data_IF_207972379743
#
_entry.id   IF_207972379743
#
_cell.length_a   1.000
_cell.length_b   1.000
_cell.length_c   1.000
_cell.angle_alpha   90.00
_cell.angle_beta   90.00
_cell.angle_gamma   90.00
#
_symmetry.space_group_name_H-M   'P 1'
#
loop_
_entity.id
_entity.type
_entity.pdbx_description
1 polymer ?
#
# COMPACT_ATOMS: atom_id res chain seq x y z
N UNK A 1 8.65 14.52 17.77
CA UNK A 1 8.22 13.66 16.15
C UNK A 1 6.97 13.78 16.23
N UNK A 2 6.98 14.81 14.74
CA UNK A 2 5.54 14.89 14.11
C UNK A 2 4.70 13.63 13.63
N UNK A 3 4.25 12.42 13.75
CA UNK A 3 4.30 11.66 13.25
C UNK A 3 2.80 11.87 11.88
N UNK A 4 3.24 10.72 10.76
CA UNK A 4 2.46 10.60 9.79
C UNK A 4 1.43 9.33 10.30
N UNK A 5 0.44 8.34 9.90
CA UNK A 5 -0.14 7.12 9.97
C UNK A 5 -0.97 7.62 8.48
N UNK A 6 -0.20 6.34 7.44
CA UNK A 6 -1.15 6.17 6.30
C UNK A 6 -1.95 4.82 5.94
N UNK A 7 -2.44 4.24 5.42
CA UNK A 7 -3.15 3.62 5.11
C UNK A 7 -3.83 3.37 3.77
N UNK A 8 -3.15 2.03 3.60
CA UNK A 8 -3.11 1.41 1.67
C UNK A 8 -4.01 0.20 1.62
N UNK A 9 -5.12 -0.06 1.02
CA UNK A 9 -5.95 -1.65 1.13
C UNK A 9 -5.27 -2.19 0.05
N UNK A 10 -5.47 -3.53 0.51
CA UNK A 10 -5.05 -4.55 -0.37
C UNK A 10 -4.87 -4.89 -1.59
N UNK A 11 -5.45 -3.72 -2.31
CA UNK A 11 -5.37 -3.68 -3.97
C UNK A 11 -4.71 -2.41 -4.31
N UNK A 12 -3.88 -2.26 -3.06
CA UNK A 12 -2.87 -0.78 -3.66
C UNK A 12 -1.68 -1.67 -4.19
N UNK A 13 -0.76 -1.30 -5.29
CA UNK A 13 0.26 -1.67 -5.67
C UNK A 13 1.70 -1.68 -5.20
N UNK A 14 1.48 -1.11 -4.28
CA UNK A 14 2.69 -1.02 -3.01
C UNK A 14 2.92 -2.46 -2.07
N UNK A 15 2.23 -2.83 -2.40
CA UNK A 15 1.58 -4.40 -1.61
C UNK A 15 1.78 -5.40 -2.52
N UNK A 16 3.37 -6.07 -2.55
CA UNK A 16 3.42 -7.36 -3.22
C UNK A 16 3.41 -8.43 -2.54
N UNK A 17 2.18 -9.39 -3.93
CA UNK A 17 1.87 -10.64 -3.57
C UNK A 17 2.56 -11.72 -4.67
N UNK A 18 3.21 -12.96 -3.99
CA UNK A 18 3.46 -13.61 -4.90
C UNK A 18 2.64 -14.59 -5.43
N UNK A 19 2.64 -15.20 -6.60
CA UNK A 19 1.55 -15.74 -8.06
C UNK A 19 0.51 -16.51 -7.37
N UNK A 20 0.53 -17.02 -6.12
CA UNK A 20 -0.91 -18.32 -4.92
C UNK A 20 -1.73 -17.15 -4.55
N UNK A 21 -1.61 -15.73 -4.29
CA UNK A 21 -2.58 -14.89 -4.53
C UNK A 21 -3.50 -14.20 -5.47
N UNK A 22 -5.01 -14.19 -4.56
CA UNK A 22 -6.35 -13.48 -5.48
C UNK A 22 -6.84 -12.65 -5.09
N UNK A 23 -7.57 -11.94 -5.47
CA UNK A 23 -8.90 -11.06 -5.13
C UNK A 23 -10.12 -11.90 -4.55
N UNK A 24 -10.20 -11.76 -3.37
CA UNK A 24 -11.44 -12.40 -2.65
C UNK A 24 -12.55 -11.92 -3.86
N UNK A 25 -13.95 -12.84 -3.85
CA UNK A 25 -15.42 -12.25 -4.75
C UNK A 25 -16.14 -12.74 -3.56
N UNK A 26 -17.04 -11.39 -3.52
CA UNK A 26 -18.82 -11.51 -3.12
C UNK A 26 -19.71 -13.24 -3.27
N UNK A 27 -19.43 -13.54 -4.97
CA UNK A 27 -19.64 -14.93 -4.93
C UNK A 27 -19.36 -16.12 -4.49
N UNK A 28 -17.83 -15.69 -4.08
CA UNK A 28 -17.26 -17.35 -3.36
C UNK A 28 -17.41 -16.54 -1.42
N UNK A 29 -17.64 -15.64 -1.45
CA UNK A 29 -17.73 -15.49 0.38
C UNK A 29 -18.87 -13.96 0.54
N UNK A 30 -19.66 -14.24 0.65
CA UNK A 30 -21.80 -13.70 1.68
C UNK A 30 -20.47 -12.66 2.76
N UNK A 31 -19.67 -12.71 3.05
CA UNK A 31 -18.53 -11.20 3.85
C UNK A 31 -17.97 -10.33 3.74
N UNK A 32 -17.85 -10.53 2.26
CA UNK A 32 -17.08 -9.75 1.70
C UNK A 32 -16.87 -8.16 1.94
N UNK A 33 -18.34 -7.81 2.39
CA UNK A 33 -19.01 -6.62 2.98
C UNK A 33 -18.28 -6.56 4.28
N UNK A 34 -17.62 -7.32 4.90
CA UNK A 34 -17.08 -6.74 6.43
C UNK A 34 -15.58 -6.15 6.30
N UNK A 35 -14.91 -6.59 5.02
CA UNK A 35 -13.64 -5.81 4.71
C UNK A 35 -14.05 -4.66 4.67
N UNK A 36 -12.76 -3.74 4.89
CA UNK A 36 -12.58 -2.11 3.99
C UNK A 36 -12.37 -2.45 2.88
N UNK A 37 -13.82 -1.76 2.10
CA UNK A 37 -14.08 -1.18 1.04
C UNK A 37 -14.51 -2.25 0.36
N UNK A 38 -14.66 -3.65 0.95
CA UNK A 38 -15.38 -4.80 0.41
C UNK A 38 -14.48 -5.18 0.06
N UNK A 39 -13.04 -5.70 -0.19
CA UNK A 39 -11.94 -5.71 -0.72
C UNK A 39 -11.23 -6.65 0.52
N UNK A 40 -10.49 -7.83 -0.15
CA UNK A 40 -9.22 -8.07 0.42
C UNK A 40 -8.66 -9.23 -0.68
N UNK A 41 -7.42 -9.42 -0.49
CA UNK A 41 -6.46 -10.28 -0.69
C UNK A 41 -6.24 -11.12 -0.18
N UNK A 42 -6.39 -12.65 -1.04
CA UNK A 42 -6.44 -14.16 -0.24
C UNK A 42 -5.64 -14.90 -1.05
N UNK A 43 -4.62 -15.95 -0.21
CA UNK A 43 -4.33 -16.91 -0.83
C UNK A 43 -4.56 -18.42 0.27
N UNK A 44 -4.53 -19.52 -0.17
CA UNK A 44 -5.13 -20.73 0.79
C UNK A 44 -3.33 -21.55 0.38
N UNK A 45 -2.30 -21.61 -0.37
CA UNK A 45 -1.53 -22.04 -0.73
C UNK A 45 -0.03 -22.26 0.17
N UNK A 46 0.42 -22.90 0.58
CA UNK A 46 1.38 -23.12 1.52
C UNK A 46 2.79 -22.11 1.02
N UNK A 47 3.86 -21.61 1.49
CA UNK A 47 4.67 -20.86 1.01
C UNK A 47 4.44 -19.68 0.50
N UNK A 48 2.71 -19.11 0.29
CA UNK A 48 2.82 -17.86 -0.89
C UNK A 48 3.00 -16.48 0.25
N UNK A 49 4.02 -15.78 -0.57
CA UNK A 49 4.00 -15.00 0.75
C UNK A 49 3.54 -13.50 -0.05
N UNK A 50 3.11 -12.57 0.86
CA UNK A 50 2.69 -10.81 0.76
C UNK A 50 3.93 -10.25 1.22
N UNK A 51 4.17 -9.08 0.82
CA UNK A 51 5.18 -8.40 1.48
C UNK A 51 5.16 -7.01 1.17
N UNK A 52 5.67 -6.09 1.97
CA UNK A 52 5.32 -4.13 2.29
C UNK A 52 6.24 -3.88 2.84
N UNK A 53 7.18 -3.23 1.73
CA UNK A 53 7.86 -2.14 1.65
C UNK A 53 7.50 -0.82 2.44
N UNK A 54 7.85 -0.14 3.25
CA UNK A 54 7.97 1.68 3.64
C UNK A 54 8.84 1.77 4.22
N UNK A 55 9.03 3.30 4.30
CA UNK A 55 9.49 4.53 4.72
C UNK A 55 8.91 5.01 6.01
N UNK A 56 9.41 4.43 7.52
CA UNK A 56 8.36 4.84 8.70
C UNK A 56 8.90 4.30 9.73
N UNK A 57 8.12 4.22 11.19
CA UNK A 57 8.77 3.64 12.71
C UNK A 57 7.79 2.57 12.77
N UNK A 58 7.30 2.45 11.84
CA UNK A 58 5.71 1.11 12.44
C UNK A 58 5.05 0.96 11.45
N UNK A 59 4.86 -0.56 11.33
CA UNK A 59 3.55 -1.24 10.56
C UNK A 59 2.69 -1.48 11.33
N UNK A 60 1.37 -2.05 10.53
CA UNK A 60 0.15 -2.76 11.23
C UNK A 60 -0.28 -3.61 10.30
N UNK A 61 -0.72 -4.71 9.60
CA UNK A 61 -0.89 -5.88 8.69
C UNK A 61 -2.47 -6.55 8.90
N UNK A 62 -3.51 -5.39 8.15
CA UNK A 62 -4.70 -6.20 8.80
C UNK A 62 -5.48 -7.46 7.77
N UNK A 63 -5.89 -8.30 8.52
CA UNK A 63 -7.26 -9.09 8.04
C UNK A 63 -8.08 -9.71 8.87
N UNK A 64 -8.74 -10.89 8.32
CA UNK A 64 -9.34 -11.63 9.01
C UNK A 64 -8.87 -12.87 9.35
N UNK A 65 -9.58 -13.48 10.90
CA UNK A 65 -8.78 -14.83 11.49
C UNK A 65 -10.45 -15.15 11.91
N UNK A 66 -10.04 -16.64 11.19
CA UNK A 66 -11.67 -17.26 10.67
C UNK A 66 -11.20 -18.85 10.49
N UNK A 67 -12.05 -19.61 10.95
CA UNK A 67 -12.17 -20.82 11.27
C UNK A 67 -11.30 -22.29 9.70
N UNK A 68 -11.47 -21.00 8.65
CA UNK A 68 -11.11 -22.00 8.07
C UNK A 68 -9.12 -21.19 7.54
N UNK A 69 -9.08 -20.53 8.70
CA UNK A 69 -7.64 -19.69 8.02
C UNK A 69 -6.37 -20.90 9.08
N UNK A 70 -5.22 -20.65 8.50
CA UNK A 70 -4.09 -21.71 8.72
C UNK A 70 -2.50 -20.85 9.86
N UNK A 71 -1.67 -20.93 10.01
CA UNK A 71 -0.83 -20.57 10.78
C UNK A 71 0.16 -19.94 9.52
N UNK A 72 0.77 -18.65 9.94
CA UNK A 72 1.27 -17.72 9.02
C UNK A 72 2.76 -17.23 9.91
N UNK A 73 4.03 -16.94 9.33
CA UNK A 73 5.00 -16.54 9.85
C UNK A 73 5.42 -15.52 9.11
N UNK A 74 5.61 -14.25 10.42
CA UNK A 74 5.75 -13.28 9.75
C UNK A 74 7.76 -13.20 9.70
N UNK A 75 8.15 -12.23 8.88
CA UNK A 75 9.42 -11.44 9.00
C UNK A 75 9.72 -10.08 8.58
N UNK A 76 10.52 -9.39 9.38
CA UNK A 76 10.71 -8.19 9.67
C UNK A 76 12.49 -7.96 9.40
N UNK A 77 12.14 -7.35 8.30
CA UNK A 77 13.83 -7.12 7.45
C UNK A 77 14.63 -8.37 6.95
N UNK A 78 13.84 -9.26 6.99
CA UNK A 78 14.55 -10.42 6.33
C UNK A 78 14.44 -11.61 7.77
N UNK A 79 14.30 -10.82 8.81
CA UNK A 79 14.50 -11.82 10.07
C UNK A 79 13.15 -12.36 10.65
N UNK A 80 13.05 -13.51 10.73
CA UNK A 80 11.99 -14.26 11.24
C UNK A 80 11.72 -13.58 12.71
N UNK A 81 10.46 -13.34 12.69
CA UNK A 81 9.62 -13.27 14.30
C UNK A 81 9.37 -14.44 15.10
N UNK A 82 8.47 -14.21 16.19
CA UNK A 82 8.18 -15.18 16.99
C UNK A 82 7.14 -14.26 17.78
N UNK A 83 6.37 -15.18 18.21
CA UNK A 83 5.80 -16.75 17.31
C UNK A 83 5.58 -16.76 16.31
N UNK A 84 5.41 -17.96 15.60
CA UNK A 84 4.62 -18.56 14.67
C UNK A 84 3.08 -18.18 14.92
N UNK A 85 2.51 -17.29 14.10
CA UNK A 85 0.92 -16.27 14.44
C UNK A 85 0.01 -17.73 13.88
N UNK A 86 -1.24 -17.60 14.22
CA UNK A 86 -2.13 -18.47 13.91
C UNK A 86 -3.43 -18.06 13.45
N UNK A 87 -3.99 -17.67 12.57
CA UNK A 87 -5.43 -16.94 11.78
C UNK A 87 -6.32 -17.68 12.26
N UNK A 88 -6.61 -18.74 12.73
CA UNK A 88 -8.18 -19.64 12.82
C UNK A 88 -8.48 -19.26 14.29
N UNK A 89 -9.60 -18.77 13.76
CA UNK A 89 -10.93 -18.65 15.30
C UNK A 89 -12.26 -19.13 15.17
N UNK A 90 -12.96 -19.51 16.06
CA UNK A 90 -14.17 -20.20 16.46
C UNK A 90 -14.72 -19.67 15.80
N UNK A 91 -14.78 -18.25 15.05
CA UNK A 91 -15.41 -17.51 14.86
C UNK A 91 -14.92 -15.94 13.69
N UNK A 92 -15.52 -15.94 12.68
CA UNK A 92 -15.21 -15.52 11.75
C UNK A 92 -15.12 -14.08 12.91
N UNK A 93 -13.79 -13.24 12.75
CA UNK A 93 -13.33 -11.67 12.56
C UNK A 93 -12.44 -10.99 11.85
N UNK A 94 -12.87 -9.84 11.55
CA UNK A 94 -12.86 -8.49 10.65
C UNK A 94 -11.96 -7.89 11.37
N UNK A 95 -10.99 -7.17 10.53
CA UNK A 95 -9.79 -5.94 10.94
C UNK A 95 -9.49 -6.59 12.12
N UNK A 96 -8.54 -7.51 11.76
CA UNK A 96 -8.06 -8.38 12.58
C UNK A 96 -6.41 -7.88 12.56
N UNK A 97 -5.62 -7.31 13.57
CA UNK A 97 -4.25 -6.66 13.77
C UNK A 97 -3.68 -8.05 13.37
N UNK A 98 -3.05 -8.54 12.18
CA UNK A 98 -2.28 -9.92 12.10
C UNK A 98 -0.90 -9.83 12.61
N UNK A 99 -0.16 -8.87 12.15
CA UNK A 99 0.88 -8.03 12.72
C UNK A 99 1.38 -6.68 12.95
N UNK A 100 2.02 -6.29 14.07
CA UNK A 100 2.57 -4.62 14.70
C UNK A 100 3.66 -5.17 14.98
N UNK A 101 4.29 -3.75 14.87
CA UNK A 101 5.30 -3.21 15.32
C UNK A 101 5.76 -1.86 15.22
N UNK A 102 5.70 -1.17 16.51
CA UNK A 102 6.15 0.14 15.66
C UNK A 102 7.49 0.60 17.56
N UNK A 103 7.90 1.41 17.49
CA UNK A 103 9.58 1.87 18.10
C UNK A 103 10.57 1.53 16.82
N UNK A 104 10.09 1.22 15.45
CA UNK A 104 11.51 0.98 14.76
C UNK A 104 12.16 2.40 14.44
N UNK A 105 13.36 2.33 14.35
CA UNK A 105 14.05 3.38 13.75
C UNK A 105 13.59 3.59 12.74
N UNK A 106 13.30 5.49 11.84
CA UNK A 106 12.74 5.90 11.04
C UNK A 106 13.75 5.60 9.80
N UNK A 107 13.30 4.99 9.10
CA UNK A 107 13.77 4.70 7.70
C UNK A 107 13.09 3.29 6.93
N UNK A 108 13.90 2.89 5.50
CA UNK A 108 13.14 1.97 4.89
C UNK A 108 13.58 0.64 5.52
N UNK A 109 12.30 -0.07 5.84
CA UNK A 109 12.06 -1.12 6.34
C UNK A 109 11.09 -2.04 5.25
N UNK A 110 11.19 -4.01 5.76
CA UNK A 110 10.24 -4.42 5.00
C UNK A 110 9.41 -5.34 5.83
N UNK A 111 8.04 -5.45 5.57
CA UNK A 111 7.44 -6.62 6.74
C UNK A 111 7.01 -8.00 5.22
N UNK A 112 6.91 -8.90 5.53
CA UNK A 112 6.35 -10.16 4.92
C UNK A 112 5.61 -11.09 5.38
N UNK A 113 4.56 -11.50 5.85
CA UNK A 113 3.92 -12.46 5.92
C UNK A 113 3.88 -13.95 5.06
N UNK A 114 3.91 -15.36 5.36
CA UNK A 114 4.14 -16.34 4.77
C UNK A 114 2.67 -17.29 5.19
N UNK A 115 1.97 -17.61 4.42
CA UNK A 115 1.79 -18.94 4.79
C UNK A 115 2.06 -20.15 4.82
N UNK A 116 1.50 -20.79 6.04
CA UNK A 116 2.48 -21.69 6.56
C UNK A 116 1.97 -23.08 5.75
N UNK A 117 0.39 -23.53 5.48
CA UNK A 117 -0.60 -24.29 5.56
C UNK A 117 -1.50 -24.06 4.20
N UNK A 118 -2.32 -25.44 3.88
CA UNK A 118 -2.78 -25.23 2.80
C UNK A 118 -4.31 -24.70 3.25
N UNK A 119 -4.33 -23.63 4.00
CA UNK A 119 -5.44 -22.98 4.50
C UNK A 119 -5.64 -21.55 4.27
N UNK A 120 -6.56 -20.88 4.90
CA UNK A 120 -6.43 -19.28 4.08
C UNK A 120 -5.75 -18.18 5.02
N UNK A 121 -4.89 -17.59 3.94
CA UNK A 121 -4.55 -15.99 4.81
C UNK A 121 -5.00 -14.89 3.77
N UNK A 122 -5.70 -13.86 4.43
CA UNK A 122 -5.48 -13.01 4.04
C UNK A 122 -5.20 -11.47 4.76
N UNK A 123 -5.30 -10.42 3.23
CA UNK A 123 -4.89 -9.22 3.80
C UNK A 123 -6.13 -8.48 3.57
N UNK A 124 -6.53 -7.73 4.37
CA UNK A 124 -7.53 -6.29 4.12
C UNK A 124 -7.03 -4.70 3.85
N UNK A 125 -6.05 -4.12 5.00
CA UNK A 125 -5.96 -3.41 4.53
C UNK A 125 -3.98 -3.36 5.60
N UNK A 126 -3.37 -2.48 5.36
CA UNK A 126 -2.13 -2.21 5.56
C UNK A 126 -1.92 -0.59 6.04
N UNK A 127 -1.52 -0.38 7.70
CA UNK A 127 -1.12 0.91 8.28
C UNK A 127 0.47 0.94 8.10
N UNK A 128 1.06 2.07 8.19
CA UNK A 128 2.49 2.60 8.80
C UNK A 128 2.04 3.81 9.22
N UNK A 129 3.22 4.23 10.17
CA UNK A 129 3.74 5.54 10.63
C UNK A 129 5.11 5.80 10.23
N UNK A 130 5.11 7.30 9.70
CA UNK A 130 6.69 7.70 9.43
C UNK A 130 6.82 8.77 10.45
N UNK A 131 7.84 9.03 10.45
CA UNK A 131 8.38 10.29 10.74
C UNK A 131 8.69 11.39 9.73
N UNK A 132 7.98 13.09 10.26
CA UNK A 132 8.07 14.15 9.16
C UNK A 132 8.82 14.94 9.65
N UNK A 133 8.27 15.21 10.97
CA UNK A 133 9.06 16.15 11.49
C UNK A 133 9.88 15.72 12.68
N UNK A 134 10.97 15.97 13.30
CA UNK A 134 11.81 15.54 14.74
C UNK A 134 10.55 16.58 15.90
N UNK A 135 10.19 17.99 15.07
CA UNK A 135 9.92 18.69 16.23
C UNK A 135 8.12 18.62 16.00
N UNK A 136 7.96 18.24 17.46
CA UNK A 136 6.16 18.02 17.59
C UNK A 136 5.31 18.90 17.59
N UNK A 137 5.58 20.19 17.40
CA UNK A 137 5.28 21.79 17.51
C UNK A 137 5.18 21.79 16.39
N UNK A 138 5.91 21.29 15.12
CA UNK A 138 5.83 21.79 13.82
C UNK A 138 4.66 21.54 13.47
N UNK A 139 4.33 22.91 12.39
CA UNK A 139 2.81 22.70 11.57
C UNK A 139 2.86 21.73 10.32
N UNK A 140 2.38 20.61 10.33
CA UNK A 140 2.15 20.34 8.82
C UNK A 140 1.01 21.04 8.33
N UNK A 141 1.91 20.79 6.82
CA UNK A 141 0.87 21.08 6.00
C UNK A 141 0.57 20.36 4.99
N UNK A 142 -0.59 19.64 4.24
CA UNK A 142 -1.05 18.61 3.64
C UNK A 142 -1.87 19.17 2.43
N UNK A 143 -1.64 19.05 1.23
CA UNK A 143 -1.67 20.15 -0.04
C UNK A 143 -2.35 19.03 -1.25
N UNK A 144 -3.23 19.19 -1.33
CA UNK A 144 -3.76 17.83 -2.90
C UNK A 144 -3.62 18.57 -3.94
N UNK A 145 -3.43 18.33 -5.14
CA UNK A 145 -3.12 18.97 -6.66
C UNK A 145 -3.08 17.84 -7.31
N UNK A 146 -4.52 18.27 -8.10
CA UNK A 146 -4.92 17.53 -9.29
C UNK A 146 -4.12 17.38 -10.49
N UNK A 147 -4.54 16.42 -11.33
CA UNK A 147 -3.62 15.93 -12.50
C UNK A 147 -3.86 17.19 -13.59
N UNK A 148 -4.36 17.96 -13.67
CA UNK A 148 -4.51 19.59 -14.33
C UNK A 148 -3.60 20.56 -13.82
N UNK A 149 -3.10 20.62 -12.64
CA UNK A 149 -2.10 21.21 -11.78
C UNK A 149 -0.42 21.59 -12.70
N UNK A 150 -0.33 22.56 -13.04
CA UNK A 150 0.97 23.27 -13.26
C UNK A 150 2.04 22.12 -13.21
N UNK A 151 2.41 22.24 -12.16
CA UNK A 151 3.33 20.96 -11.56
C UNK A 151 3.54 19.57 -11.77
N UNK A 152 2.40 19.56 -13.21
CA UNK A 152 2.11 17.79 -13.46
C UNK A 152 2.76 18.28 -15.17
N UNK A 153 3.93 17.75 -15.67
CA UNK A 153 4.25 18.02 -17.19
C UNK A 153 3.95 16.05 -17.77
N UNK A 154 3.51 15.98 -18.92
CA UNK A 154 2.88 14.79 -19.11
C UNK A 154 4.06 14.67 -20.87
N UNK A 155 4.47 13.86 -20.76
CA UNK A 155 5.34 13.72 -21.78
C UNK A 155 5.66 12.02 -22.31
N UNK A 156 5.72 11.59 -24.14
CA UNK A 156 6.65 12.98 -24.46
C UNK A 156 5.62 13.92 -24.98
N UNK A 157 4.43 13.75 -25.36
CA UNK A 157 3.53 15.03 -25.40
C UNK A 157 2.41 15.08 -24.96
N UNK A 158 1.76 15.98 -24.41
CA UNK A 158 0.28 15.89 -23.81
C UNK A 158 -0.77 15.32 -24.61
N UNK A 159 -0.44 15.03 -25.88
CA UNK A 159 -1.83 14.10 -26.76
C UNK A 159 -2.00 12.82 -26.06
N UNK A 160 -0.42 12.28 -25.57
CA UNK A 160 -0.17 10.94 -25.51
C UNK A 160 -0.90 10.22 -24.60
N UNK A 161 -1.91 11.86 -23.69
CA UNK A 161 -2.35 11.55 -22.40
C UNK A 161 -3.85 11.99 -22.20
N UNK A 162 -4.68 10.73 -22.76
CA UNK A 162 -6.24 10.66 -22.67
C UNK A 162 -6.75 11.68 -21.67
N UNK A 163 -7.62 12.85 -21.25
CA UNK A 163 -8.73 13.45 -20.62
C UNK A 163 -9.26 12.63 -20.62
N UNK A 164 -10.37 11.71 -20.61
CA UNK A 164 -11.10 11.09 -20.36
C UNK A 164 -10.94 9.85 -20.29
N UNK A 165 -10.39 9.20 -19.54
CA UNK A 165 -10.26 8.00 -18.75
C UNK A 165 -11.57 7.50 -18.89
N UNK A 166 -11.17 5.90 -18.86
CA UNK A 166 -12.52 5.38 -18.47
C UNK A 166 -12.57 5.21 -17.08
N UNK A 167 -14.16 5.27 -16.70
CA UNK A 167 -14.38 5.46 -15.51
C UNK A 167 -14.13 6.86 -14.90
N UNK A 168 -14.41 8.01 -15.74
CA UNK A 168 -13.84 9.40 -15.08
C UNK A 168 -14.91 9.90 -13.64
N UNK A 169 -15.97 9.47 -13.87
CA UNK A 169 -16.57 9.91 -12.34
C UNK A 169 -16.00 9.59 -10.87
N UNK A 170 -15.35 8.62 -11.47
CA UNK A 170 -14.67 7.79 -10.14
C UNK A 170 -13.48 8.90 -9.60
N UNK A 171 -12.79 9.95 -10.35
CA UNK A 171 -12.08 9.97 -10.50
C UNK A 171 -11.93 11.45 -9.20
N UNK A 172 -11.14 11.88 -8.54
CA UNK A 172 -11.47 12.96 -7.60
C UNK A 172 -11.23 14.34 -8.54
N UNK A 173 -12.44 15.46 -8.17
CA UNK A 173 -12.80 16.18 -8.72
C UNK A 173 -13.05 16.04 -10.66
N UNK A 174 -13.17 14.70 -10.80
CA UNK A 174 -14.09 13.85 -12.36
C UNK A 174 -12.90 14.68 -13.54
N UNK A 175 -11.50 14.58 -12.95
CA UNK A 175 -10.53 14.95 -13.82
C UNK A 175 -9.35 14.03 -13.87
N UNK A 176 -9.04 13.47 -14.41
CA UNK A 176 -7.86 12.30 -15.21
C UNK A 176 -7.13 12.20 -15.85
N UNK A 177 -6.00 11.62 -16.14
CA UNK A 177 -4.81 11.67 -17.69
C UNK A 177 -4.78 10.00 -17.55
N UNK A 178 -4.90 9.82 -18.66
CA UNK A 178 -4.77 7.90 -19.15
C UNK A 178 -3.64 8.12 -20.63
N UNK A 179 -2.65 7.13 -20.18
CA UNK A 179 -1.91 6.88 -21.25
C UNK A 179 -1.96 5.45 -21.70
N UNK A 180 -1.54 4.52 -23.28
CA UNK A 180 -1.84 3.52 -23.67
C UNK A 180 -0.40 3.60 -24.52
N UNK A 181 0.14 4.99 -24.45
CA UNK A 181 1.97 4.94 -25.11
C UNK A 181 2.72 4.14 -24.31
N UNK A 182 3.51 3.35 -24.74
CA UNK A 182 4.44 2.82 -23.88
C UNK A 182 6.12 3.57 -23.60
N UNK A 183 6.50 3.70 -22.44
CA UNK A 183 7.34 4.54 -22.03
C UNK A 183 6.76 6.27 -22.36
N UNK A 184 5.52 6.61 -22.35
CA UNK A 184 5.01 8.07 -21.97
C UNK A 184 5.12 7.61 -20.13
N UNK A 185 5.45 9.28 -19.93
CA UNK A 185 5.88 9.73 -18.27
C UNK A 185 5.36 10.96 -18.29
N UNK A 186 5.06 10.77 -16.97
CA UNK A 186 4.89 12.60 -16.22
C UNK A 186 5.56 12.56 -15.13
N UNK A 187 6.30 13.86 -15.06
CA UNK A 187 7.08 14.34 -14.31
C UNK A 187 5.93 15.41 -13.47
N UNK A 188 6.19 15.41 -12.03
CA UNK A 188 6.14 15.72 -10.84
C UNK A 188 6.41 16.46 -10.19
N UNK A 189 7.04 17.90 -10.15
CA UNK A 189 7.60 18.54 -9.17
C UNK A 189 6.51 19.39 -8.46
N UNK A 190 7.30 18.83 -6.82
CA UNK A 190 6.89 19.48 -5.87
C UNK A 190 7.86 19.87 -4.84
N UNK A 191 6.79 21.06 -4.12
CA UNK A 191 7.97 21.21 -2.54
C UNK A 191 7.53 20.56 -1.26
N UNK A 192 7.82 19.90 -0.39
CA UNK A 192 8.05 19.29 0.43
C UNK A 192 8.52 17.97 1.14
N UNK A 193 8.00 17.43 2.00
CA UNK A 193 9.11 15.98 3.08
C UNK A 193 8.39 15.08 2.79
N UNK A 194 7.30 14.92 1.53
CA UNK A 194 6.96 13.75 1.25
C UNK A 194 5.57 13.89 0.26
N UNK A 195 5.25 12.42 -0.38
CA UNK A 195 4.09 12.83 -1.53
C UNK A 195 3.48 11.62 -1.56
N UNK A 196 2.48 11.32 -1.74
CA UNK A 196 1.53 10.48 -1.93
C UNK A 196 1.00 10.75 -3.42
N UNK A 197 0.92 9.17 -4.45
CA UNK A 197 0.43 9.62 -5.63
C UNK A 197 -0.97 8.79 -5.78
N UNK A 198 -1.92 8.84 -6.22
CA UNK A 198 -2.94 8.17 -6.78
C UNK A 198 -3.87 8.58 -7.39
N UNK A 199 -4.36 7.28 -8.28
CA UNK A 199 -4.98 6.56 -9.32
C UNK A 199 -5.50 5.72 -9.58
N UNK A 200 -6.22 5.08 -10.31
CA UNK A 200 -7.18 3.79 -10.27
C UNK A 200 -6.23 2.48 -10.67
N UNK A 201 -6.33 1.25 -10.00
CA UNK A 201 -6.11 0.33 -10.41
C UNK A 201 -7.01 -0.75 -10.75
N UNK A 202 -7.06 -1.34 -11.45
CA UNK A 202 -7.64 -2.04 -12.78
C UNK A 202 -6.89 -3.51 -13.64
N UNK A 203 -8.41 -4.39 -14.20
CA UNK A 203 -7.87 -5.49 -14.28
C UNK A 203 -6.99 -5.56 -15.94
N UNK A 204 -6.93 -4.14 -16.84
CA UNK A 204 -6.58 -3.32 -17.51
C UNK A 204 -5.36 -2.39 -17.09
N UNK A 205 -4.92 -2.46 -15.68
CA UNK A 205 -3.92 -1.73 -15.10
C UNK A 205 -2.36 -2.17 -16.01
N UNK A 206 -1.47 -0.79 -16.08
CA UNK A 206 -0.51 -1.21 -16.68
C UNK A 206 0.82 -1.37 -15.41
N UNK A 207 1.69 -1.78 -15.60
CA UNK A 207 3.05 -1.39 -15.49
C UNK A 207 3.54 -0.22 -15.16
N UNK A 208 4.09 0.11 -13.83
CA UNK A 208 4.92 1.39 -13.90
C UNK A 208 5.87 1.17 -13.44
N UNK A 209 6.75 2.09 -14.07
CA UNK A 209 8.39 2.71 -13.17
C UNK A 209 8.77 3.75 -12.34
N UNK A 210 8.37 3.84 -10.90
CA UNK A 210 8.53 5.11 -10.58
C UNK A 210 10.02 5.72 -9.76
N UNK A 211 10.67 6.96 -10.23
CA UNK A 211 11.68 7.29 -9.70
C UNK A 211 11.10 8.59 -9.15
N UNK A 212 12.43 8.59 -8.13
CA UNK A 212 12.41 9.99 -7.22
C UNK A 212 13.47 10.65 -7.09
N UNK A 213 13.74 12.30 -7.52
CA UNK A 213 14.76 13.24 -7.60
C UNK A 213 16.01 12.42 -8.45
N UNK A 214 15.90 11.61 -9.55
CA UNK A 214 16.91 10.83 -10.36
C UNK A 214 17.18 9.55 -9.52
N UNK A 215 16.91 9.31 -8.58
CA UNK A 215 17.54 8.11 -8.08
C UNK A 215 17.11 6.68 -8.82
N UNK A 216 17.46 5.31 -8.01
CA UNK A 216 16.99 4.43 -8.98
C UNK A 216 15.21 4.15 -9.32
N UNK A 217 14.85 3.95 -10.27
CA UNK A 217 13.60 3.24 -10.30
C UNK A 217 13.23 2.49 -10.07
N UNK A 218 11.69 2.18 -9.52
CA UNK A 218 11.33 0.81 -8.32
C UNK A 218 9.78 0.63 -9.62
N UNK A 219 9.68 -0.46 -9.85
CA UNK A 219 8.73 -0.79 -10.89
C UNK A 219 7.39 -1.53 -9.85
N UNK A 220 6.13 -0.98 -10.30
CA UNK A 220 5.10 -1.49 -9.92
C UNK A 220 3.80 -1.81 -10.75
N UNK A 221 2.59 -2.63 -10.22
CA UNK A 221 1.62 -2.61 -11.36
C UNK A 221 0.28 -2.03 -10.62
N UNK A 222 -0.51 -1.60 -11.44
CA UNK A 222 -1.62 -0.96 -11.59
C UNK A 222 -2.59 -2.27 -11.93
N UNK A 223 -1.74 -3.61 -12.43
CA UNK A 223 -3.00 -4.28 -12.90
C UNK A 223 -3.67 -4.97 -11.30
N UNK A 224 -4.97 -5.22 -11.55
CA UNK A 224 -5.48 -5.70 -10.12
C UNK A 224 -6.59 -6.65 -10.77
N UNK A 225 -7.13 -7.47 -10.10
CA UNK A 225 -8.71 -8.26 -10.28
C UNK A 225 -9.84 -7.59 -10.08
N UNK A 226 -10.07 -6.72 -10.26
CA UNK A 226 -11.06 -5.69 -9.77
C UNK A 226 -10.57 -4.14 -10.02
N UNK A 227 -11.46 -3.39 -10.58
CA UNK A 227 -11.03 -1.88 -10.36
C UNK A 227 -11.45 -0.71 -9.27
N UNK A 228 -10.40 -0.41 -8.93
CA UNK A 228 -10.42 0.43 -7.39
C UNK A 228 -10.07 1.70 -8.12
N UNK A 229 -11.00 2.80 -7.83
CA UNK A 229 -10.27 4.32 -7.93
C UNK A 229 -9.32 4.71 -7.07
N UNK A 230 -9.04 5.93 -7.02
CA UNK A 230 -8.13 6.55 -6.04
C UNK A 230 -7.27 5.83 -5.36
N UNK A 231 -6.75 4.64 -5.80
CA UNK A 231 -5.97 3.58 -4.81
C UNK A 231 -4.27 4.45 -5.11
N UNK A 232 -3.79 4.61 -3.66
CA UNK A 232 -2.25 4.84 -3.50
C UNK A 232 -1.71 3.76 -4.69
N UNK A 233 -0.79 4.41 -5.49
CA UNK A 233 -0.08 4.22 -6.44
C UNK A 233 2.02 3.84 -5.72
N UNK A 234 1.80 5.14 -4.85
CA UNK A 234 2.80 5.17 -4.78
C UNK A 234 3.26 6.30 -3.47
N UNK A 235 4.30 5.96 -2.31
CA UNK A 235 4.24 7.03 -1.56
C UNK A 235 5.76 7.13 -1.35
N UNK A 236 6.01 8.24 -1.23
CA UNK A 236 7.88 8.68 -1.14
C UNK A 236 7.68 9.53 0.55
N UNK A 237 8.75 9.19 1.61
CA UNK A 237 8.80 10.06 2.64
C UNK A 237 10.01 10.44 3.09
N UNK A 238 10.88 11.04 3.92
CA UNK A 238 11.92 11.47 4.70
C UNK A 238 12.32 12.20 3.15
N UNK A 239 11.65 12.79 2.27
CA UNK A 239 12.56 13.58 1.29
C UNK A 239 13.22 14.50 1.76
N UNK A 240 12.84 15.34 3.37
CA UNK A 240 13.71 16.63 3.31
C UNK A 240 12.54 17.53 2.64
N UNK A 241 12.83 18.94 3.33
CA UNK A 241 12.26 19.98 2.89
C UNK A 241 12.44 21.05 1.23
N UNK A 242 12.02 20.81 0.40
CA UNK A 242 12.06 21.61 -0.34
C UNK A 242 12.06 21.16 -1.65
N UNK A 243 12.52 21.41 -2.90
CA UNK A 243 12.12 21.05 -4.25
C UNK A 243 12.29 19.44 -4.43
N UNK A 244 11.19 18.63 -5.30
CA UNK A 244 11.42 16.97 -5.39
C UNK A 244 11.26 16.92 -6.76
N UNK A 245 11.23 16.01 -7.29
CA UNK A 245 10.86 15.68 -8.41
C UNK A 245 10.29 14.49 -8.80
N UNK A 246 8.97 13.68 -8.96
CA UNK A 246 8.52 12.25 -9.18
C UNK A 246 7.89 11.92 -10.05
N UNK A 247 9.07 11.25 -11.13
CA UNK A 247 8.50 10.40 -12.39
C UNK A 247 7.72 9.20 -12.67
N UNK A 248 7.02 8.74 -13.10
CA UNK A 248 6.42 7.83 -13.67
C UNK A 248 5.88 7.41 -14.98
N UNK A 249 6.60 6.81 -15.05
CA UNK A 249 6.79 5.85 -16.61
C UNK A 249 5.91 4.80 -16.59
N UNK A 250 4.87 4.71 -17.85
CA UNK A 250 4.37 3.65 -18.59
C UNK A 250 5.57 2.53 -18.85
N UNK A 251 5.42 1.15 -18.36
CA UNK A 251 6.50 -0.07 -18.62
C UNK A 251 5.59 -0.75 -19.46
N UNK A 252 6.54 -1.51 -20.39
CA UNK A 252 5.97 -2.71 -21.15
C UNK A 252 4.68 -3.19 -21.46
N UNK A 253 4.00 -3.37 -22.53
CA UNK A 253 3.22 -4.47 -22.58
C UNK A 253 3.07 -4.89 -24.42
N UNK A 254 2.82 -6.23 -24.33
CA UNK A 254 2.69 -7.09 -25.57
C UNK A 254 1.30 -6.88 -25.97
N UNK A 255 -0.02 -6.38 -25.33
CA UNK A 255 -1.61 -6.10 -24.92
C UNK A 255 -1.61 -4.79 -24.43
N UNK A 256 -2.61 -4.29 -25.23
CA UNK A 256 -2.93 -2.73 -24.40
C UNK A 256 -3.37 -2.79 -22.97
N UNK A 257 -2.49 -2.24 -22.35
CA UNK A 257 -3.24 -1.86 -20.79
C UNK A 257 -3.06 -0.34 -20.86
N UNK A 258 -3.66 0.70 -19.77
CA UNK A 258 -3.91 1.87 -19.53
C UNK A 258 -3.19 2.02 -18.02
N UNK A 259 -2.22 3.24 -18.26
CA UNK A 259 -1.71 3.76 -17.20
C UNK A 259 -2.67 5.07 -17.07
N UNK A 260 -3.27 5.02 -15.87
CA UNK A 260 -4.59 6.36 -15.44
C UNK A 260 -3.32 7.07 -13.86
N UNK A 261 -3.86 8.32 -14.19
CA UNK A 261 -3.39 8.71 -12.56
C UNK A 261 -4.46 10.03 -12.26
N UNK A 262 -4.96 10.38 -11.10
CA UNK A 262 -5.66 11.42 -10.39
C UNK A 262 -5.29 12.22 -9.76
N UNK A 263 -4.89 12.31 -8.86
CA UNK A 263 -4.49 13.20 -7.93
C UNK A 263 -2.73 12.55 -6.98
N UNK A 264 -2.12 14.28 -6.84
CA UNK A 264 -1.21 13.71 -5.76
C UNK A 264 -1.46 14.94 -4.40
N UNK A 265 -0.82 14.05 -3.34
CA UNK A 265 -0.95 15.19 -1.96
C UNK A 265 0.31 14.89 -1.39
N UNK A 266 0.62 16.59 -1.21
CA UNK A 266 2.06 16.80 -0.53
C UNK A 266 1.87 17.14 0.94
N UNK A 267 3.16 16.77 1.63
CA UNK A 267 3.04 16.79 3.37
C UNK A 267 4.30 17.80 3.41
N UNK A 268 3.99 18.78 3.87
CA UNK A 268 5.62 19.93 4.20
C UNK A 268 5.18 20.13 5.33
N UNK A 269 6.01 20.55 6.67
CA UNK A 269 6.70 20.83 7.33
C UNK A 269 7.21 22.49 7.14
N UNK A 270 6.72 23.56 8.23
CA UNK A 270 7.49 24.75 8.08
C UNK A 270 8.83 24.90 8.39
N UNK A 271 9.49 24.64 7.21
CA UNK A 271 10.89 25.55 7.09
C UNK A 271 11.12 26.76 5.49
N UNK A 272 10.51 27.54 5.92
CA UNK A 272 11.17 28.93 5.11
C UNK A 272 10.34 28.90 4.24
N UNK A 273 9.65 29.25 3.61
CA UNK A 273 8.68 29.86 2.49
C UNK A 273 7.56 30.94 2.75
N UNK A 274 8.72 32.29 2.46
CA UNK A 274 8.06 33.73 2.44
C UNK A 274 6.40 33.20 2.43
N UNK A 275 5.72 34.04 3.46
CA UNK A 275 4.01 34.30 3.40
C UNK A 275 3.77 35.12 1.85
N UNK A 276 3.74 34.07 1.12
CA UNK A 276 2.11 35.07 0.22
C UNK A 276 1.11 35.11 1.00
N UNK A 277 1.13 36.12 2.17
CA UNK A 277 0.22 37.07 2.66
C UNK A 277 -0.49 37.62 1.67
N UNK A 278 -1.45 37.47 0.54
CA UNK A 278 -2.01 38.66 0.16
C UNK A 278 -2.67 39.39 0.64
N UNK A 279 -1.77 40.72 1.11
CA UNK A 279 -2.37 41.58 1.65
C UNK A 279 -3.21 42.40 0.57
N UNK A 280 -4.44 42.34 1.08
CA UNK A 280 -5.12 43.11 0.66
C UNK A 280 -5.18 45.02 0.85
N UNK A 281 -4.57 45.38 -0.03
CA UNK A 281 -4.51 46.89 -0.06
C UNK A 281 -6.06 47.44 0.34
N UNK A 282 -6.32 47.83 1.14
CA UNK A 282 -6.94 49.06 1.76
C UNK A 282 -7.09 50.11 0.58
N UNK A 283 -8.04 50.29 -0.10
CA UNK A 283 -8.64 51.18 -1.01
C UNK A 283 -9.26 52.21 0.14
N UNK A 284 -8.99 53.72 0.53
CA UNK A 284 -9.49 54.62 0.14
C UNK A 284 -10.22 55.36 -0.93
N UNK A 285 -11.08 55.03 -1.16
CA UNK A 285 -12.20 55.88 -2.05
C UNK A 285 -11.50 56.70 -3.06
N UNK A 286 -13.09 56.97 -4.14
CA UNK A 286 -13.18 58.05 -5.76
C UNK A 286 -12.52 58.10 -6.36
N UNK A 287 -13.56 57.33 -7.81
CA UNK A 287 -14.22 58.09 -8.62
C UNK A 287 -13.63 57.45 -10.44
N UNK A 288 -15.16 56.78 -11.00
CA UNK A 288 -15.58 57.34 -12.25
C UNK A 288 -15.35 56.27 -13.35
N UNK A 289 -16.60 55.51 -13.53
CA UNK A 289 -16.79 54.87 -14.99
C UNK A 289 -16.07 54.66 -16.28
N UNK A 290 -15.68 53.21 -16.48
CA UNK A 290 -16.80 52.75 -17.54
C UNK A 290 -16.60 51.46 -17.84
N UNK A 291 -17.66 50.24 -17.93
CA UNK A 291 -18.20 49.47 -19.20
C UNK A 291 -16.99 47.76 -19.25
N UNK A 292 -17.27 46.75 -18.82
CA UNK A 292 -18.28 45.80 -19.88
C UNK A 292 -17.54 44.32 -19.19
N UNK A 293 -18.41 43.32 -19.44
CA UNK A 293 -18.32 42.12 -19.58
C UNK A 293 -18.43 41.14 -18.25
N UNK A 294 -19.12 40.19 -18.47
CA UNK A 294 -19.32 39.15 -16.66
C UNK A 294 -18.99 38.25 -16.55
N UNK A 295 -17.78 38.35 -15.46
CA UNK A 295 -16.78 36.72 -15.26
C UNK A 295 -17.68 36.60 -14.08
N UNK A 296 -18.33 34.85 -14.02
CA UNK A 296 -18.56 34.22 -12.96
C UNK A 296 -17.90 34.02 -11.25
N UNK A 297 -18.36 34.49 -9.99
CA UNK A 297 -17.47 34.37 -9.33
C UNK A 297 -16.86 32.69 -8.64
N UNK A 298 -15.80 33.20 -8.34
CA UNK A 298 -14.74 32.06 -8.34
C UNK A 298 -15.17 31.59 -6.73
N UNK A 299 -16.10 31.72 -5.87
CA UNK A 299 -16.79 31.51 -4.82
C UNK A 299 -17.41 30.28 -4.34
N UNK A 300 -17.67 29.81 -5.45
CA UNK A 300 -18.14 28.49 -5.13
C UNK A 300 -17.72 27.16 -4.79
N UNK A 301 -16.27 27.27 -5.91
CA UNK A 301 -15.45 26.22 -6.13
C UNK A 301 -14.62 25.65 -4.38
N UNK A 302 -13.95 26.75 -3.17
CA UNK A 302 -13.34 26.76 -2.42
C UNK A 302 -14.00 26.12 -1.38
N UNK A 303 -15.42 26.72 -0.96
CA UNK A 303 -16.36 26.02 -0.21
C UNK A 303 -16.41 24.64 -0.09
N UNK A 304 -16.57 23.69 -1.00
CA UNK A 304 -16.70 22.24 -1.10
C UNK A 304 -15.28 21.29 -0.94
N UNK A 305 -14.02 21.80 -1.03
CA UNK A 305 -13.51 21.17 -0.49
C UNK A 305 -13.13 21.13 0.64
N UNK A 306 -13.09 22.24 1.34
CA UNK A 306 -13.11 22.37 2.47
C UNK A 306 -13.81 21.76 3.70
N UNK A 307 -14.73 21.58 3.09
CA UNK A 307 -15.55 20.79 3.63
C UNK A 307 -15.83 19.04 3.54
N UNK A 308 -15.18 19.11 2.38
CA UNK A 308 -14.92 17.72 2.44
C UNK A 308 -13.52 16.80 2.98
N UNK A 309 -12.71 17.97 3.45
CA UNK A 309 -10.85 17.76 3.83
C UNK A 309 -11.79 17.70 5.09
N UNK A 310 -12.62 18.64 5.61
CA UNK A 310 -13.09 18.49 7.01
C UNK A 310 -13.63 17.05 7.71
N UNK A 311 -14.66 16.69 6.63
CA UNK A 311 -15.39 15.06 7.05
C UNK A 311 -14.50 14.24 6.87
N UNK A 312 -13.51 14.23 6.16
CA UNK A 312 -12.32 13.22 6.04
C UNK A 312 -11.28 13.37 7.44
N UNK A 313 -10.52 14.37 7.60
CA UNK A 313 -10.11 14.50 8.70
C UNK A 313 -11.15 13.79 9.99
N UNK A 314 -12.57 14.63 10.30
CA UNK A 314 -13.25 14.12 11.38
C UNK A 314 -13.57 12.49 11.06
N UNK A 315 -13.61 11.93 9.85
CA UNK A 315 -13.77 10.30 10.02
C UNK A 315 -13.03 9.78 10.66
N UNK A 316 -11.50 10.24 9.93
CA UNK A 316 -10.05 10.15 10.37
C UNK A 316 -9.98 9.98 11.93
N UNK A 317 -10.24 11.20 12.89
CA UNK A 317 -10.49 11.13 13.91
C UNK A 317 -10.81 10.36 14.93
N UNK A 318 -12.27 10.27 14.42
CA UNK A 318 -13.60 9.02 14.97
C UNK A 318 -13.06 7.81 14.97
N UNK A 319 -12.30 7.05 14.31
CA UNK A 319 -11.85 5.94 13.87
C UNK A 319 -10.36 6.08 14.63
N UNK A 320 -10.12 6.75 14.79
CA UNK A 320 -8.41 6.80 15.60
C UNK A 320 -9.23 7.05 17.14
N UNK A 321 -10.26 7.64 17.34
CA UNK A 321 -10.70 7.44 18.97
C UNK A 321 -11.38 6.26 19.18
N UNK A 322 -12.26 6.22 18.68
CA UNK A 322 -12.77 4.79 18.70
C UNK A 322 -12.41 3.68 19.15
N UNK A 323 -10.94 3.45 18.07
CA UNK A 323 -9.81 2.75 18.46
C UNK A 323 -8.99 2.39 19.57
N UNK A 324 -8.91 4.03 19.96
CA UNK A 324 -8.57 4.41 21.31
C UNK A 324 -9.20 3.82 22.57
N UNK A 325 -10.27 4.43 22.42
CA UNK A 325 -11.45 3.66 23.31
C UNK A 325 -11.30 1.89 23.55
N UNK A 326 -11.29 1.33 22.05
CA UNK A 326 -11.65 -0.02 22.50
C UNK A 326 -10.34 -0.89 22.85
N UNK A 327 -9.09 -0.05 22.23
CA UNK A 327 -7.97 -0.60 23.48
C UNK A 327 -7.93 -0.69 25.09
N UNK A 328 -8.80 0.77 25.30
CA UNK A 328 -8.72 0.77 27.00
C UNK A 328 -9.77 -0.30 27.66
N UNK A 329 -10.41 -0.91 26.60
CA UNK A 329 -11.55 -1.72 27.44
C UNK A 329 -10.85 -3.44 27.58
N UNK A 330 -9.88 -3.09 26.97
CA UNK A 330 -9.27 -4.65 26.80
C UNK A 330 -8.21 -4.60 27.97
N UNK A 331 -7.63 -3.58 28.33
CA UNK A 331 -7.10 -3.87 29.35
C UNK A 331 -7.65 -4.51 30.64
N UNK A 332 -8.94 -4.16 30.91
CA UNK A 332 -9.59 -4.32 31.94
C UNK A 332 -10.53 -6.10 32.04
N UNK A 333 -10.08 -7.19 30.86
CA UNK A 333 -10.67 -8.25 31.06
C UNK A 333 -9.32 -8.94 30.95
N UNK A 334 -8.55 -9.23 31.29
CA UNK A 334 -7.85 -10.69 31.61
C UNK A 334 -8.38 -11.36 33.09
N UNK A 335 -9.25 -12.34 33.24
CA UNK A 335 -9.25 -13.07 33.82
C UNK A 335 -8.34 -13.37 35.05
N UNK A 336 -8.36 -13.18 36.46
CA UNK A 336 -7.11 -13.58 37.29
C UNK A 336 -7.39 -15.05 36.97
N UNK A 337 -6.36 -15.66 36.69
CA UNK A 337 -5.62 -16.97 37.02
C UNK A 337 -5.25 -17.08 38.49
N UNK A 338 -5.83 -17.05 39.58
CA UNK A 338 -5.13 -17.05 40.74
C UNK A 338 -4.63 -18.45 40.51
N UNK A 339 -3.59 -18.48 40.51
CA UNK A 339 -2.34 -20.33 41.15
C UNK A 339 -2.51 -20.88 42.17
N UNK A 340 -3.24 -21.68 41.39
CA UNK A 340 -3.30 -23.02 43.10
C UNK A 340 -1.85 -23.09 42.67
N UNK A 341 -1.46 -24.01 44.59
CA UNK A 341 -0.24 -24.34 44.21
C UNK A 341 -0.15 -26.07 43.89
N UNK A 342 0.30 -26.63 42.68
CA UNK A 342 -0.05 -27.78 42.83
C UNK A 342 0.77 -28.43 43.40
N UNK A 343 0.36 -29.25 44.29
CA UNK A 343 1.28 -30.40 44.95
C UNK A 343 1.59 -31.32 43.63
N UNK A 344 2.87 -31.72 44.11
CA UNK A 344 3.04 -32.43 43.45
C UNK A 344 2.72 -33.98 43.72
N UNK A 345 2.70 -34.84 42.11
CA UNK A 345 2.11 -35.99 42.04
C UNK A 345 3.72 -37.13 42.36
N UNK A 346 4.24 -38.03 42.48
CA UNK A 346 5.31 -38.50 42.86
C UNK A 346 5.68 -39.21 41.28
N UNK A 347 6.39 -38.85 40.68
CA UNK A 347 7.22 -39.95 39.12
C UNK A 347 7.18 -41.22 39.53
N UNK A 348 6.97 -42.02 38.92
CA UNK A 348 7.37 -43.32 39.29
C UNK A 348 8.42 -43.65 37.87
N UNK A 349 9.85 -44.40 37.95
CA UNK A 349 10.64 -44.04 37.26
C UNK A 349 9.83 -44.94 35.86
N UNK A 350 10.03 -44.69 34.79
CA UNK A 350 9.63 -45.33 33.52
C UNK A 350 11.14 -46.34 32.91
N UNK A 351 10.83 -47.61 33.18
CA UNK A 351 11.87 -48.31 32.26
C UNK A 351 11.87 -48.70 31.29
N UNK A 352 12.56 -47.90 30.10
CA UNK A 352 13.29 -48.75 28.91
C UNK A 352 13.37 -49.92 28.22
N UNK A 353 12.37 -50.63 27.35
CA UNK A 353 12.98 -51.76 27.42
C UNK A 353 13.93 -51.75 25.90
N UNK A 354 14.92 -53.30 25.95
CA UNK A 354 15.90 -52.67 24.66
C UNK A 354 15.80 -53.03 23.54
N UNK A 355 16.24 -52.48 22.64
CA UNK A 355 16.17 -52.71 21.18
C UNK A 355 16.31 -53.94 20.35
N UNK A 356 14.99 -54.17 19.63
CA UNK A 356 15.13 -55.39 18.90
C UNK A 356 15.65 -54.98 17.87
N UNK A 357 16.38 -56.21 17.12
CA UNK A 357 16.86 -55.96 15.35
C UNK A 357 16.31 -56.26 14.54
N UNK A 358 16.77 -56.04 13.48
CA UNK A 358 16.59 -56.50 12.16
C UNK A 358 15.84 -56.37 11.44
N UNK A 359 14.91 -55.84 10.33
CA UNK A 359 14.69 -55.69 8.89
C UNK A 359 15.36 -55.12 7.76
N UNK A 360 15.91 -55.25 7.11
CA UNK A 360 16.84 -54.14 6.29
C UNK A 360 15.67 -53.67 5.15
N UNK A 361 16.18 -52.13 4.75
CA UNK A 361 15.34 -51.06 3.92
C UNK A 361 15.78 -51.86 2.31
N UNK A 362 14.99 -51.18 1.55
CA UNK A 362 14.97 -51.47 0.28
C UNK A 362 15.72 -50.66 -0.32
N UNK A 363 16.53 -51.10 -1.40
CA UNK A 363 17.47 -49.94 -2.36
C UNK A 363 16.82 -49.41 -3.62
N UNK A 364 16.97 -48.13 -3.20
CA UNK A 364 16.02 -48.07 -4.61
C UNK A 364 17.36 -47.19 -5.06
N UNK A 365 18.22 -47.45 -6.38
CA UNK A 365 19.32 -46.79 -7.40
C UNK A 365 18.92 -46.34 -8.18
N UNK A 366 18.79 -44.91 -8.26
CA UNK A 366 18.32 -43.68 -9.38
C UNK A 366 19.74 -43.75 -9.75
N UNK A 367 19.97 -44.15 -11.25
CA UNK A 367 20.87 -44.30 -11.45
C UNK A 367 20.92 -42.67 -13.17
N UNK A 368 21.93 -42.05 -12.69
CA UNK A 368 21.88 -41.12 -13.41
C UNK A 368 22.53 -41.18 -14.75
N UNK A 369 21.69 -41.08 -15.91
CA UNK A 369 21.96 -41.27 -17.18
C UNK A 369 22.25 -40.33 -18.11
N UNK A 370 23.35 -39.60 -18.38
CA UNK A 370 23.81 -38.61 -18.74
C UNK A 370 23.52 -38.39 -20.42
N UNK A 371 22.29 -37.91 -20.79
CA UNK A 371 21.93 -37.83 -22.30
C UNK A 371 22.46 -36.79 -23.32
N UNK A 372 23.78 -37.15 -24.21
CA UNK A 372 24.27 -35.96 -24.58
C UNK A 372 23.17 -35.36 -25.79
N UNK A 373 23.05 -33.84 -25.60
CA UNK A 373 22.36 -33.48 -26.75
C UNK A 373 23.07 -33.26 -27.77
N UNK A 374 22.59 -33.35 -28.69
CA UNK A 374 23.25 -32.91 -30.52
C UNK A 374 22.51 -31.37 -30.73
N UNK A 375 22.90 -30.54 -30.87
CA UNK A 375 22.74 -29.04 -31.79
C UNK A 375 23.15 -29.21 -32.71
N UNK A 376 22.07 -29.27 -34.16
CA UNK A 376 22.56 -28.92 -35.52
C UNK A 376 22.96 -28.10 -35.74
N UNK A 377 24.25 -27.48 -36.30
CA UNK A 377 24.62 -26.30 -37.15
C UNK A 377 24.30 -25.89 -38.47
N UNK A 378 23.46 -24.66 -38.61
CA UNK A 378 23.08 -23.84 -39.02
C UNK A 378 23.59 -23.37 -39.96
N UNK A 379 24.18 -23.46 -41.35
CA UNK A 379 24.82 -22.85 -42.65
C UNK A 379 24.80 -21.67 -42.49
N UNK A 380 25.73 -20.86 -42.68
CA UNK A 380 26.22 -19.24 -43.27
C UNK A 380 26.72 -19.82 -44.47
N UNK A 381 25.64 -18.94 -45.24
CA UNK A 381 25.55 -18.25 -46.68
C UNK A 381 25.71 -16.98 -46.88
N UNK A 382 26.65 -16.34 -47.38
CA UNK A 382 27.03 -15.01 -47.75
C UNK A 382 25.68 -14.63 -48.90
N UNK A 383 25.35 -13.83 -49.07
CA UNK A 383 25.07 -12.53 -50.31
C UNK A 383 25.96 -11.69 -50.14
N UNK A 384 26.33 -11.29 -51.82
CA UNK A 384 27.35 -10.08 -51.94
C UNK A 384 26.32 -8.92 -52.05
#
# INVERSE_FOLDING_TARGET
MSFLNFTIEDTSPMVFYSLDWRAGRSIDDPLADQYSQGSFTLTNSSGALVSFTFNGTGVEIFGATRPNHGMYQVRLDGELQSPIDNGSTTKEIFQVSLYSVGGLTQGLHTVSLINLEEKFLDIDFITWETTISNNPDEKLYVDTFQDTSSSFTYLPTEADWAVQPKNLGSFLGGSGRATTTLGAFLEYIFEGDAVSFYGPVSPDGASYAVLVDGGPARSFSAQKEFYTPQSLLYHASSLGPGKHNLTLTYLQNPVQHTFAIDFAVVYATATNTTTTTSSFPTETDLSRKSASQPSQPIGLIVGLSVAMTILLIISCITTTLFWRHRRGQRKQRLPRFDAEPFLGVPTAPITHPPPTAGSPLPSNRYAFRFGKSSVPERNIQRLI
#
